data_IF_572180127926
#
_entry.id   IF_572180127926
#
_cell.length_a   1.000
_cell.length_b   1.000
_cell.length_c   1.000
_cell.angle_alpha   90.00
_cell.angle_beta   90.00
_cell.angle_gamma   90.00
#
_symmetry.space_group_name_H-M   'P 1'
#
loop_
_entity.id
_entity.type
_entity.pdbx_description
1 polymer ?
#
# COMPACT_ATOMS: atom_id res chain seq x y z
N UNK A 1 -24.83 -7.93 -19.08
CA UNK A 1 -26.01 -8.65 -18.41
C UNK A 1 -26.33 -7.80 -17.39
N UNK A 2 -27.29 -7.41 -16.89
CA UNK A 2 -28.08 -6.83 -15.73
C UNK A 2 -27.62 -7.62 -14.46
N UNK A 3 -27.34 -7.26 -13.39
CA UNK A 3 -27.10 -8.19 -12.29
C UNK A 3 -28.42 -7.94 -12.17
N UNK A 4 -29.13 -9.37 -11.57
CA UNK A 4 -30.71 -9.43 -11.04
C UNK A 4 -30.83 -8.80 -9.46
N UNK A 5 -31.14 -7.53 -9.39
CA UNK A 5 -31.49 -7.33 -8.06
C UNK A 5 -32.07 -8.69 -7.34
N UNK A 6 -31.83 -9.26 -6.48
CA UNK A 6 -32.79 -10.21 -5.77
C UNK A 6 -33.50 -9.24 -4.89
N UNK A 7 -34.94 -9.33 -5.02
CA UNK A 7 -36.12 -8.37 -4.19
C UNK A 7 -35.95 -9.02 -2.59
N UNK A 8 -35.38 -10.22 -2.72
CA UNK A 8 -34.97 -10.64 -1.11
C UNK A 8 -34.10 -9.95 -0.42
N UNK A 9 -33.09 -9.75 -0.88
CA UNK A 9 -31.80 -8.95 -0.56
C UNK A 9 -32.33 -7.42 0.37
N UNK A 10 -33.16 -6.74 0.13
CA UNK A 10 -33.83 -5.53 0.50
C UNK A 10 -34.27 -4.70 1.55
N UNK A 11 -34.78 -6.40 2.68
CA UNK A 11 -35.07 -6.17 3.74
C UNK A 11 -33.95 -6.79 4.85
N UNK A 12 -32.82 -7.71 4.16
CA UNK A 12 -31.40 -7.92 5.31
C UNK A 12 -31.22 -6.36 5.36
N UNK A 13 -30.88 -6.22 6.71
CA UNK A 13 -30.48 -5.15 7.14
C UNK A 13 -28.81 -5.72 7.13
N UNK A 14 -27.93 -5.07 6.25
CA UNK A 14 -26.63 -5.08 5.96
C UNK A 14 -25.99 -4.95 6.93
N UNK A 15 -25.72 -5.83 7.75
CA UNK A 15 -24.40 -5.72 8.80
C UNK A 15 -23.39 -6.22 8.18
N UNK A 16 -22.25 -5.14 8.29
CA UNK A 16 -20.68 -4.73 8.35
C UNK A 16 -19.89 -4.64 9.35
N UNK A 17 -18.91 -5.29 9.35
CA UNK A 17 -17.23 -5.14 9.95
C UNK A 17 -16.23 -4.70 8.67
N UNK A 18 -15.97 -3.26 9.08
CA UNK A 18 -14.90 -3.13 8.35
C UNK A 18 -13.73 -3.53 8.89
N UNK A 19 -13.23 -3.69 7.97
CA UNK A 19 -11.53 -4.26 8.49
C UNK A 19 -10.38 -3.51 7.70
N UNK A 20 -9.12 -3.49 7.63
CA UNK A 20 -7.99 -2.23 7.33
C UNK A 20 -8.27 -1.22 6.45
N UNK A 21 -9.62 -0.62 6.86
CA UNK A 21 -10.06 0.85 6.70
C UNK A 21 -11.24 1.75 7.23
N UNK A 22 -11.13 2.67 7.50
CA UNK A 22 -12.25 3.76 8.22
C UNK A 22 -12.34 4.86 6.80
N UNK A 23 -12.34 4.89 5.63
CA UNK A 23 -12.77 6.19 4.67
C UNK A 23 -13.40 5.35 3.77
N UNK A 24 -14.74 6.31 3.28
CA UNK A 24 -15.82 5.96 2.31
C UNK A 24 -15.48 5.60 1.65
N UNK A 25 -14.64 5.98 0.91
CA UNK A 25 -13.56 5.68 -0.45
C UNK A 25 -13.29 4.42 -0.60
N UNK A 26 -12.84 3.83 0.21
CA UNK A 26 -12.43 2.36 0.50
C UNK A 26 -13.08 1.53 0.83
N UNK A 27 -14.30 1.55 1.31
CA UNK A 27 -15.06 0.90 1.47
C UNK A 27 -16.13 0.47 -0.09
N UNK A 28 -17.04 -0.26 0.22
CA UNK A 28 -17.76 -0.78 -0.47
C UNK A 28 -18.99 -0.25 -1.16
N UNK A 29 -19.93 -0.04 -2.29
CA UNK A 29 -20.93 1.00 -2.45
C UNK A 29 -21.60 0.29 -1.92
N UNK A 30 -22.74 0.95 -0.97
CA UNK A 30 -23.93 1.10 -0.33
C UNK A 30 -23.57 0.65 1.19
N UNK A 31 -22.10 1.20 1.44
CA UNK A 31 -22.02 1.28 3.01
C UNK A 31 -22.83 2.19 3.77
N UNK A 32 -22.98 2.95 3.33
CA UNK A 32 -23.63 4.06 3.91
C UNK A 32 -25.52 3.91 4.32
N UNK A 33 -25.59 2.89 3.66
CA UNK A 33 -26.87 1.75 3.73
C UNK A 33 -27.10 1.01 4.65
N UNK A 34 -25.46 0.33 5.51
CA UNK A 34 -25.59 -0.46 6.38
C UNK A 34 -25.39 -0.12 7.35
N UNK A 35 -25.60 -1.02 8.43
CA UNK A 35 -25.19 -1.28 10.32
C UNK A 35 -24.25 -1.67 9.96
N UNK A 36 -23.06 -0.62 9.95
CA UNK A 36 -21.61 -0.86 10.36
C UNK A 36 -21.76 -1.07 11.94
N UNK A 37 -21.28 -2.47 12.25
CA UNK A 37 -20.94 -3.07 13.63
C UNK A 37 -19.77 -2.90 14.26
N UNK A 38 -18.47 -2.94 14.08
CA UNK A 38 -17.10 -3.25 13.74
C UNK A 38 -16.55 -2.33 13.08
N UNK A 39 -15.07 -1.62 13.34
CA UNK A 39 -14.19 -1.00 12.27
C UNK A 39 -12.91 -1.15 13.40
N UNK A 40 -11.95 -2.65 12.74
CA UNK A 40 -10.68 -2.79 12.96
C UNK A 40 -9.79 -2.18 12.21
N UNK A 41 -8.87 -1.42 12.30
CA UNK A 41 -7.80 -0.61 11.65
C UNK A 41 -6.61 -0.21 11.95
N UNK A 42 -5.26 -0.16 11.34
CA UNK A 42 -4.39 0.45 12.21
C UNK A 42 -3.91 1.83 10.89
N UNK A 43 -4.97 2.49 9.96
CA UNK A 43 -4.59 3.64 9.46
C UNK A 43 -5.21 4.92 9.95
N UNK A 44 -4.79 6.29 9.84
CA UNK A 44 -6.05 7.59 10.37
C UNK A 44 -6.64 7.26 10.19
N UNK A 45 -7.44 8.19 11.22
CA UNK A 45 -9.07 8.37 11.64
C UNK A 45 -9.29 9.30 10.34
N UNK A 46 -10.26 8.78 8.94
CA UNK A 46 -10.99 9.50 8.24
C UNK A 46 -12.63 9.34 8.59
N UNK A 47 -12.96 9.03 7.13
CA UNK A 47 -14.73 9.77 6.96
C UNK A 47 -15.62 8.92 7.05
N UNK A 48 -15.61 7.85 7.70
CA UNK A 48 -16.30 6.91 7.99
C UNK A 48 -17.66 7.35 9.08
N UNK A 49 -18.69 7.88 8.58
CA UNK A 49 -19.93 8.13 9.58
C UNK A 49 -20.90 6.90 9.74
N UNK A 50 -21.33 6.91 11.21
CA UNK A 50 -22.48 5.10 11.61
C UNK A 50 -23.64 5.96 12.23
N UNK A 51 -24.88 5.24 11.70
CA UNK A 51 -25.49 5.62 12.34
C UNK A 51 -26.10 5.58 13.73
N UNK A 52 -25.11 4.38 13.97
CA UNK A 52 -25.13 4.23 15.71
C UNK A 52 -23.71 4.13 16.61
N UNK A 53 -23.48 3.70 17.58
CA UNK A 53 -22.62 3.47 18.79
C UNK A 53 -21.81 2.01 17.41
N UNK A 54 -20.88 1.80 17.50
CA UNK A 54 -19.74 1.48 17.07
C UNK A 54 -18.50 0.48 17.86
N UNK A 55 -18.22 -0.42 17.69
CA UNK A 55 -17.00 -1.09 18.36
C UNK A 55 -15.80 -0.37 17.23
N UNK A 56 -15.18 0.13 17.88
CA UNK A 56 -13.95 0.90 16.76
C UNK A 56 -12.60 0.64 17.41
N UNK A 57 -11.86 -0.47 16.60
CA UNK A 57 -10.56 -0.34 17.10
C UNK A 57 -9.59 -0.38 16.37
N UNK A 58 -8.94 0.59 16.64
CA UNK A 58 -8.01 1.65 15.87
C UNK A 58 -6.30 1.82 16.49
N UNK A 59 -5.09 0.86 16.39
CA UNK A 59 -4.11 1.23 16.88
C UNK A 59 -2.65 1.45 15.63
N UNK A 60 -2.03 2.07 16.50
CA UNK A 60 -0.93 2.38 15.27
C UNK A 60 -0.08 1.57 14.76
N UNK A 61 -0.03 0.48 14.20
CA UNK A 61 0.85 -1.17 14.49
C UNK A 61 0.98 -0.96 12.44
N UNK A 62 2.03 -1.80 11.79
CA UNK A 62 2.36 -1.87 11.07
C UNK A 62 1.44 -2.61 10.10
N UNK A 63 0.25 -3.07 10.70
CA UNK A 63 -0.60 -4.47 10.00
C UNK A 63 -2.02 -4.35 10.71
N UNK A 64 -3.17 -4.46 10.13
CA UNK A 64 -4.56 -4.97 10.83
C UNK A 64 -4.58 -5.99 11.20
N UNK A 65 -3.71 -7.11 10.60
CA UNK A 65 -3.75 -8.18 10.97
C UNK A 65 -3.01 -8.32 12.18
N UNK A 66 -2.25 -7.43 12.77
CA UNK A 66 -1.48 -7.67 14.39
C UNK A 66 -2.50 -7.52 15.45
N UNK A 67 -3.48 -6.83 14.63
CA UNK A 67 -4.71 -6.31 16.05
C UNK A 67 -5.43 -7.65 15.95
N UNK A 68 -5.88 -8.36 14.54
CA UNK A 68 -6.62 -9.45 14.68
C UNK A 68 -6.08 -10.51 15.21
N UNK A 69 -4.77 -10.55 15.47
CA UNK A 69 -4.29 -11.90 16.04
C UNK A 69 -4.02 -11.10 17.68
N UNK A 70 -4.10 -10.09 18.35
CA UNK A 70 -4.38 -10.02 19.42
C UNK A 70 -5.95 -10.02 19.98
N UNK A 71 -6.64 -9.88 18.86
CA UNK A 71 -8.26 -10.31 19.05
C UNK A 71 -8.39 -11.74 19.66
N UNK A 72 -7.85 -12.47 19.08
CA UNK A 72 -7.79 -13.76 19.27
C UNK A 72 -6.82 -14.13 20.57
N UNK A 73 -6.17 -13.88 21.45
CA UNK A 73 -5.30 -14.03 22.21
C UNK A 73 -6.23 -13.59 23.47
N UNK A 74 -6.53 -11.99 23.34
CA UNK A 74 -7.63 -11.38 24.29
C UNK A 74 -8.63 -12.40 24.50
N UNK A 75 -9.29 -13.15 23.39
CA UNK A 75 -10.74 -14.15 23.92
C UNK A 75 -10.15 -15.37 23.86
N UNK A 76 -8.98 -15.71 24.11
CA UNK A 76 -8.50 -16.99 24.66
C UNK A 76 -8.70 -18.40 23.42
N UNK A 77 -8.76 -17.49 22.26
CA UNK A 77 -9.18 -18.56 20.76
C UNK A 77 -7.87 -18.69 20.18
N UNK A 78 -7.51 -19.79 19.96
CA UNK A 78 -6.53 -20.73 19.16
C UNK A 78 -6.98 -20.28 17.96
N UNK A 79 -5.66 -19.54 17.57
CA UNK A 79 -5.69 -19.43 15.75
C UNK A 79 -4.87 -21.00 15.28
N UNK A 80 -5.96 -21.31 14.12
CA UNK A 80 -5.81 -23.00 13.19
C UNK A 80 -4.30 -21.82 12.35
N UNK A 81 -3.59 -23.00 11.97
CA UNK A 81 -2.51 -23.29 11.17
C UNK A 81 -2.77 -22.27 9.92
N UNK A 82 -3.51 -22.22 8.78
CA UNK A 82 -4.36 -21.82 7.96
C UNK A 82 -4.42 -19.99 8.20
N UNK A 83 -5.00 -19.96 9.35
CA UNK A 83 -5.32 -18.30 9.40
C UNK A 83 -4.21 -17.79 9.99
N UNK A 84 -3.16 -18.83 11.03
CA UNK A 84 -2.46 -18.21 11.12
C UNK A 84 -0.65 -17.92 9.81
N UNK A 85 -0.79 -18.71 8.89
CA UNK A 85 -0.22 -18.18 7.45
C UNK A 85 -0.93 -17.18 6.92
N UNK A 86 -2.04 -16.82 7.28
CA UNK A 86 -2.71 -15.54 6.14
C UNK A 86 -2.67 -14.32 7.14
N UNK A 87 -2.99 -14.63 8.28
CA UNK A 87 -2.47 -13.35 9.31
C UNK A 87 -0.53 -12.91 9.39
N UNK A 88 -0.26 -14.28 8.98
CA UNK A 88 1.66 -13.93 9.10
C UNK A 88 2.31 -13.14 7.40
N UNK A 89 1.54 -13.51 6.58
CA UNK A 89 1.41 -13.36 5.01
C UNK A 89 0.77 -11.66 5.19
N UNK A 90 -0.33 -11.09 5.62
CA UNK A 90 -0.60 -9.91 5.80
C UNK A 90 0.81 -8.97 6.15
N UNK A 91 1.19 -9.43 7.33
CA UNK A 91 1.80 -8.39 8.54
C UNK A 91 3.12 -8.37 7.39
N UNK A 92 3.64 -9.82 6.53
CA UNK A 92 4.73 -9.13 6.01
C UNK A 92 4.42 -8.40 5.27
N UNK A 93 3.58 -8.24 3.83
CA UNK A 93 2.82 -7.30 2.82
C UNK A 93 3.32 -6.53 3.43
N UNK A 94 2.63 -6.04 4.27
CA UNK A 94 2.24 -4.54 5.09
C UNK A 94 3.90 -3.95 5.40
N UNK A 95 4.57 -4.73 6.05
CA UNK A 95 5.24 -4.23 7.06
C UNK A 95 6.86 -4.33 5.57
N UNK A 96 6.51 -4.62 4.35
CA UNK A 96 7.99 -4.88 3.80
C UNK A 96 8.21 -5.52 4.45
N UNK A 97 8.21 -7.31 4.84
CA UNK A 97 9.06 -8.18 5.66
C UNK A 97 9.84 -7.17 6.79
N UNK A 98 9.50 -6.14 7.81
CA UNK A 98 9.50 -4.86 9.03
C UNK A 98 10.81 -4.43 8.50
N UNK A 99 10.76 -3.87 7.26
CA UNK A 99 11.49 -3.14 6.92
C UNK A 99 10.42 -1.57 6.39
N UNK A 100 9.10 -1.42 6.52
CA UNK A 100 8.38 -0.42 6.43
C UNK A 100 8.48 0.14 7.79
N UNK A 101 8.46 1.94 7.48
CA UNK A 101 8.56 2.83 8.57
C UNK A 101 7.25 2.96 9.33
N UNK A 102 5.78 1.91 8.87
CA UNK A 102 4.98 1.71 9.82
C UNK A 102 5.22 0.26 10.54
N UNK A 103 5.97 -0.15 10.50
CA UNK A 103 6.60 -1.62 11.20
C UNK A 103 6.67 -1.49 12.42
N UNK A 104 6.29 -1.82 13.43
CA UNK A 104 6.63 -2.00 15.20
C UNK A 104 6.99 -3.07 15.35
N UNK A 105 7.65 -3.26 16.74
CA UNK A 105 8.12 -4.36 17.06
C UNK A 105 6.89 -6.03 17.73
N UNK A 106 5.77 -5.03 17.58
CA UNK A 106 4.73 -5.67 17.86
C UNK A 106 4.42 -6.38 16.59
N UNK A 107 4.47 -6.21 15.59
CA UNK A 107 4.23 -6.75 13.87
C UNK A 107 5.09 -7.72 13.84
N UNK A 108 6.47 -7.50 14.07
CA UNK A 108 7.20 -8.85 13.84
C UNK A 108 7.17 -9.48 15.06
N UNK A 109 7.28 -9.18 16.35
CA UNK A 109 6.54 -10.70 17.43
C UNK A 109 5.33 -11.38 17.13
N UNK A 110 4.43 -11.05 16.33
CA UNK A 110 3.18 -11.25 15.84
C UNK A 110 3.64 -11.96 14.94
N UNK A 111 4.22 -11.39 13.86
CA UNK A 111 4.58 -12.50 12.59
C UNK A 111 5.27 -13.54 12.99
N UNK A 112 6.17 -14.03 14.00
CA UNK A 112 7.22 -14.63 14.62
C UNK A 112 6.40 -15.88 15.13
N UNK A 113 5.41 -15.39 15.70
CA UNK A 113 4.32 -16.16 16.53
C UNK A 113 3.69 -17.02 15.67
N UNK A 114 2.96 -16.38 14.87
CA UNK A 114 1.89 -17.41 13.64
C UNK A 114 2.77 -17.94 12.65
N UNK A 115 3.99 -17.28 12.36
CA UNK A 115 4.54 -18.63 11.50
C UNK A 115 5.18 -19.83 12.29
N UNK A 116 5.43 -19.45 13.25
CA UNK A 116 5.40 -20.83 14.61
C UNK A 116 4.40 -21.62 14.65
N UNK A 117 3.19 -21.59 14.51
CA UNK A 117 1.34 -21.89 14.44
C UNK A 117 1.65 -22.50 13.03
N UNK A 118 1.80 -21.47 12.36
CA UNK A 118 1.59 -22.29 11.14
C UNK A 118 2.67 -23.25 9.97
N UNK A 119 4.13 -23.53 10.56
CA UNK A 119 4.91 -23.86 10.63
C UNK A 119 5.94 -23.73 9.70
N UNK A 120 5.63 -22.10 9.17
CA UNK A 120 6.39 -21.57 7.98
C UNK A 120 7.55 -21.12 8.21
N UNK A 121 8.60 -20.78 6.66
CA UNK A 121 9.79 -19.81 6.71
C UNK A 121 9.24 -18.38 6.65
N UNK A 122 9.70 -17.49 7.42
CA UNK A 122 8.90 -16.26 7.02
C UNK A 122 9.92 -15.60 5.98
N UNK A 123 11.06 -15.77 6.16
CA UNK A 123 12.29 -15.65 5.01
C UNK A 123 11.74 -16.02 3.58
N UNK A 124 11.24 -17.36 3.25
CA UNK A 124 11.00 -17.81 2.50
C UNK A 124 9.04 -17.77 1.75
N UNK A 125 8.49 -17.16 2.42
CA UNK A 125 7.36 -16.82 2.22
C UNK A 125 7.54 -15.60 1.87
N UNK A 126 7.79 -14.17 2.49
CA UNK A 126 8.24 -13.39 1.86
C UNK A 126 8.56 -13.77 0.37
N UNK A 127 9.75 -14.04 0.24
CA UNK A 127 10.82 -14.60 -1.00
C UNK A 127 9.59 -14.65 -1.86
N UNK A 128 8.56 -15.77 -1.37
CA UNK A 128 7.46 -16.33 -2.62
C UNK A 128 6.28 -15.06 -2.80
N UNK A 129 5.95 -14.43 -1.86
CA UNK A 129 5.38 -13.51 -1.87
C UNK A 129 5.26 -12.34 -2.85
N UNK A 130 6.33 -11.62 -2.78
CA UNK A 130 6.89 -10.66 -3.42
C UNK A 130 7.58 -10.81 -4.99
N UNK A 131 7.89 -12.13 -5.07
CA UNK A 131 8.35 -12.76 -6.41
C UNK A 131 7.18 -12.88 -7.36
N UNK A 132 6.21 -13.25 -6.67
CA UNK A 132 4.66 -13.25 -7.05
C UNK A 132 3.77 -12.58 -7.40
N UNK A 133 4.24 -11.32 -6.38
CA UNK A 133 3.67 -10.06 -6.51
C UNK A 133 4.38 -9.10 -7.31
N UNK A 134 5.35 -9.25 -7.72
CA UNK A 134 6.20 -9.07 -8.63
C UNK A 134 6.17 -9.28 -10.53
N UNK A 135 5.87 -10.35 -10.43
CA UNK A 135 4.88 -10.60 -11.31
C UNK A 135 4.21 -10.41 -12.89
N UNK A 136 5.15 -9.43 -13.20
CA UNK A 136 4.51 -8.54 -14.15
C UNK A 136 5.07 -8.80 -15.55
N UNK A 137 5.57 -10.08 -15.82
CA UNK A 137 5.78 -10.60 -16.92
C UNK A 137 4.86 -10.72 -18.71
N UNK A 138 3.31 -10.70 -17.39
CA UNK A 138 1.88 -10.72 -19.15
C UNK A 138 1.37 -8.86 -18.83
N UNK A 139 1.44 -8.51 -17.56
CA UNK A 139 1.16 -6.67 -18.17
C UNK A 139 1.88 -5.87 -18.45
N UNK A 140 1.20 -4.70 -19.24
CA UNK A 140 1.93 -3.58 -20.39
C UNK A 140 2.07 -2.96 -19.72
N UNK A 141 3.01 -2.33 -19.85
CA UNK A 141 4.05 -0.76 -19.07
C UNK A 141 2.85 -0.26 -18.78
N UNK A 142 1.57 0.29 -19.18
CA UNK A 142 0.31 0.91 -18.71
C UNK A 142 -0.20 0.37 -17.47
N UNK A 143 -0.12 -0.88 -17.65
CA UNK A 143 -0.91 -2.11 -16.52
C UNK A 143 0.50 -1.49 -15.09
N UNK A 144 1.67 -2.28 -15.47
CA UNK A 144 2.44 -2.12 -14.34
C UNK A 144 2.40 -0.45 -13.96
N UNK A 145 2.91 0.47 -14.53
CA UNK A 145 2.69 1.97 -13.91
C UNK A 145 1.70 2.34 -13.07
N UNK A 146 0.54 1.79 -13.24
CA UNK A 146 -1.09 1.85 -12.63
C UNK A 146 -1.74 0.97 -11.72
N UNK A 147 -0.71 0.26 -11.43
CA UNK A 147 -1.18 -1.20 -10.56
C UNK A 147 -1.22 -0.69 -8.79
N UNK A 148 -0.25 0.52 -8.75
CA UNK A 148 -0.26 0.80 -7.20
C UNK A 148 -0.03 2.21 -7.38
N UNK A 149 -0.78 2.82 -7.76
CA UNK A 149 -0.73 4.35 -8.24
C UNK A 149 -1.83 5.38 -7.52
N UNK A 150 -1.53 6.36 -6.80
CA UNK A 150 -2.47 7.17 -6.71
C UNK A 150 -2.15 8.75 -7.07
N UNK A 151 -3.27 9.51 -7.09
CA UNK A 151 -2.62 10.90 -7.89
C UNK A 151 -3.19 11.69 -6.33
N UNK A 152 -2.71 12.92 -6.48
CA UNK A 152 -2.36 14.19 -5.36
C UNK A 152 -2.83 15.30 -6.37
N UNK A 153 -3.32 16.38 -5.88
CA UNK A 153 -3.04 17.78 -6.16
C UNK A 153 -2.50 18.88 -4.58
N UNK A 154 -1.95 19.54 -5.25
CA UNK A 154 -1.23 20.66 -4.79
C UNK A 154 -1.17 21.94 -4.98
N UNK A 155 -2.21 22.97 -4.53
CA UNK A 155 -2.42 23.94 -5.50
C UNK A 155 -2.84 23.19 -6.91
N UNK A 156 -2.74 24.28 -7.81
CA UNK A 156 -2.67 23.74 -9.59
C UNK A 156 -2.23 22.98 -9.81
N UNK A 157 -1.17 22.17 -9.34
CA UNK A 157 -0.76 21.08 -9.80
C UNK A 157 -0.84 19.62 -9.61
N UNK A 158 -1.20 18.91 -10.62
CA UNK A 158 -1.44 17.56 -10.43
C UNK A 158 -0.67 16.69 -10.72
N UNK A 159 -0.06 15.31 -9.47
CA UNK A 159 0.28 15.12 -9.54
C UNK A 159 0.04 13.06 -9.60
N UNK A 160 1.14 12.36 -10.36
CA UNK A 160 0.95 10.69 -9.92
C UNK A 160 1.63 10.39 -9.10
N UNK A 161 1.50 9.33 -8.54
CA UNK A 161 2.91 8.59 -8.14
C UNK A 161 2.66 6.92 -7.94
N UNK A 162 3.17 5.96 -8.32
CA UNK A 162 3.27 4.89 -8.89
C UNK A 162 4.33 4.07 -7.55
N UNK A 163 4.01 2.81 -7.46
CA UNK A 163 5.30 2.05 -6.90
C UNK A 163 4.84 0.92 -6.90
N UNK A 164 6.12 -0.28 -6.94
CA UNK A 164 6.56 -1.01 -7.59
C UNK A 164 7.69 -1.67 -6.82
N UNK A 165 7.08 -2.95 -5.87
CA UNK A 165 8.39 -3.42 -4.53
C UNK A 165 8.98 -4.54 -5.05
N UNK A 166 10.41 -4.94 -4.99
CA UNK A 166 10.70 -6.16 -4.92
C UNK A 166 12.02 -6.79 -4.62
N UNK A 167 12.36 -7.40 -4.36
CA UNK A 167 13.29 -8.18 -3.97
C UNK A 167 14.69 -8.32 -4.55
N UNK A 168 14.75 -8.49 -6.30
CA UNK A 168 15.49 -8.45 -7.29
C UNK A 168 15.56 -6.69 -7.67
N UNK A 169 17.30 -6.67 -8.04
CA UNK A 169 17.39 -5.73 -8.33
C UNK A 169 17.45 -5.85 -10.05
N UNK A 170 17.47 -7.18 -10.65
CA UNK A 170 17.63 -7.22 -11.92
C UNK A 170 15.63 -7.04 -12.14
N UNK A 171 15.28 -7.51 -11.02
CA UNK A 171 13.47 -7.57 -11.89
C UNK A 171 13.01 -6.12 -12.09
N UNK A 172 13.65 -5.28 -10.97
CA UNK A 172 13.26 -3.89 -10.70
C UNK A 172 13.75 -2.98 -12.62
N UNK A 173 14.87 -2.90 -12.91
CA UNK A 173 15.86 -2.87 -13.81
C UNK A 173 14.81 -3.18 -15.44
N UNK A 174 14.50 -4.02 -15.55
CA UNK A 174 13.84 -5.17 -16.54
C UNK A 174 12.27 -4.35 -16.21
N UNK A 175 11.80 -4.18 -15.27
CA UNK A 175 10.44 -2.67 -15.32
C UNK A 175 10.49 -1.45 -15.76
N UNK A 176 11.89 -1.18 -15.06
CA UNK A 176 12.30 0.49 -15.69
C UNK A 176 12.42 0.81 -17.12
N UNK A 177 12.86 -0.41 -18.30
CA UNK A 177 13.14 -0.32 -19.27
C UNK A 177 11.90 -0.35 -20.06
N UNK A 178 11.19 -0.99 -19.46
CA UNK A 178 9.25 -1.43 -19.45
C UNK A 178 9.05 -0.36 -19.83
N UNK A 179 8.64 0.59 -18.61
CA UNK A 179 7.54 1.76 -18.06
C UNK A 179 8.25 2.99 -18.75
N UNK A 180 9.52 3.45 -18.16
CA UNK A 180 9.78 4.10 -18.68
C UNK A 180 10.07 5.21 -20.07
N UNK A 181 9.63 4.39 -21.43
CA UNK A 181 9.14 4.64 -22.40
C UNK A 181 7.44 5.37 -22.58
N UNK A 182 7.00 4.90 -21.67
CA UNK A 182 5.21 5.15 -21.82
C UNK A 182 5.09 6.26 -20.60
N UNK A 183 5.96 6.71 -19.71
CA UNK A 183 5.60 7.71 -19.07
C UNK A 183 4.97 8.92 -19.29
N UNK A 184 5.75 9.62 -20.29
CA UNK A 184 5.57 10.63 -20.74
C UNK A 184 4.08 10.57 -21.33
N UNK A 185 3.69 9.63 -22.08
CA UNK A 185 2.57 9.27 -23.10
C UNK A 185 1.14 9.27 -21.76
N UNK A 186 1.82 8.64 -21.20
CA UNK A 186 0.50 8.24 -19.28
C UNK A 186 -0.03 9.67 -18.86
N UNK A 187 1.13 10.42 -18.55
CA UNK A 187 0.98 11.72 -17.66
C UNK A 187 0.08 12.32 -19.01
N UNK A 188 0.28 12.42 -19.83
CA UNK A 188 -0.59 13.26 -21.06
C UNK A 188 -2.15 12.89 -21.05
N UNK A 189 -2.39 11.61 -21.11
CA UNK A 189 -3.50 10.92 -20.68
C UNK A 189 -4.16 11.00 -19.77
N UNK A 190 -3.66 11.33 -18.18
CA UNK A 190 -4.11 11.16 -17.28
C UNK A 190 -4.20 12.97 -16.82
N UNK A 191 -3.34 13.79 -17.64
CA UNK A 191 -3.62 15.12 -17.46
C UNK A 191 -2.64 15.85 -16.06
N UNK A 192 -1.39 14.63 -16.24
CA UNK A 192 -1.16 14.77 -14.70
C UNK A 192 0.12 16.22 -15.40
N UNK A 193 0.71 16.94 -14.50
CA UNK A 193 1.94 18.28 -14.22
C UNK A 193 2.78 16.94 -14.50
N UNK A 194 2.91 16.01 -13.14
CA UNK A 194 4.01 15.11 -13.06
C UNK A 194 3.58 13.95 -12.83
N UNK A 195 4.50 12.69 -13.31
CA UNK A 195 4.27 11.53 -12.74
C UNK A 195 5.55 10.90 -12.42
N UNK A 196 5.84 10.22 -11.16
CA UNK A 196 6.78 9.78 -10.69
C UNK A 196 5.96 8.04 -10.31
N UNK A 197 7.90 7.72 -10.49
CA UNK A 197 7.34 6.20 -10.22
C UNK A 197 8.72 5.23 -9.84
N UNK A 198 8.48 5.11 -8.23
CA UNK A 198 9.11 4.31 -6.97
C UNK A 198 9.75 2.74 -8.04
N UNK A 199 10.77 2.55 -8.04
CA UNK A 199 11.19 1.32 -8.13
C UNK A 199 12.12 0.54 -6.95
N UNK A 200 11.16 0.29 -5.78
CA UNK A 200 11.84 -0.21 -4.28
C UNK A 200 12.33 -1.70 -4.14
N UNK A 201 13.65 -1.50 -3.89
CA UNK A 201 14.39 -2.27 -3.54
C UNK A 201 14.14 -2.76 -2.04
N UNK A 202 12.99 -3.97 -1.56
CA UNK A 202 13.22 -3.90 -0.48
C UNK A 202 14.35 -4.53 0.46
N UNK A 203 15.31 -5.37 0.11
CA UNK A 203 16.95 -5.59 0.10
C UNK A 203 17.60 -4.63 1.14
N UNK A 204 17.60 -3.89 0.04
CA UNK A 204 18.25 -2.71 0.23
C UNK A 204 17.59 -1.49 0.93
N UNK A 205 16.79 -1.59 0.96
CA UNK A 205 15.38 -0.07 1.54
C UNK A 205 16.05 1.07 1.07
N UNK A 206 15.54 1.12 0.12
CA UNK A 206 15.91 2.06 -1.31
C UNK A 206 14.77 1.64 -2.48
N UNK A 207 14.94 3.52 -3.20
CA UNK A 207 13.95 3.36 -4.30
C UNK A 207 15.01 4.20 -5.37
N UNK A 208 15.08 3.80 -6.47
CA UNK A 208 15.31 4.23 -7.58
C UNK A 208 13.59 5.23 -8.24
N UNK A 209 13.81 6.24 -8.26
CA UNK A 209 12.90 7.03 -8.53
C UNK A 209 12.80 7.80 -10.03
N UNK A 210 12.16 7.41 -10.92
CA UNK A 210 11.72 7.69 -12.03
C UNK A 210 11.04 9.03 -11.91
N UNK A 211 11.32 9.83 -12.58
CA UNK A 211 10.43 11.66 -13.03
C UNK A 211 10.19 11.72 -14.11
N UNK A 212 8.90 11.90 -14.86
CA UNK A 212 8.37 12.28 -15.61
C UNK A 212 7.66 13.87 -15.53
N UNK A 213 7.79 14.82 -16.34
CA UNK A 213 7.54 16.14 -16.68
C UNK A 213 8.14 17.25 -16.22
N UNK A 214 7.76 18.66 -16.30
CA UNK A 214 7.96 19.93 -16.10
C UNK A 214 9.19 20.01 -15.00
N UNK A 215 9.67 20.42 -14.77
CA UNK A 215 10.63 20.93 -13.17
C UNK A 215 10.21 19.06 -12.10
N UNK A 216 9.94 17.77 -12.19
CA UNK A 216 9.56 17.04 -11.48
C UNK A 216 10.86 16.28 -10.81
N UNK A 217 11.81 16.16 -11.55
CA UNK A 217 13.33 16.17 -11.41
C UNK A 217 13.69 17.07 -10.36
N UNK A 218 13.97 18.07 -10.59
CA UNK A 218 14.35 19.35 -10.16
C UNK A 218 13.69 19.36 -8.24
N UNK A 219 12.44 18.85 -8.45
CA UNK A 219 11.53 19.44 -7.31
C UNK A 219 12.49 17.90 -6.57
N UNK A 220 12.31 16.92 -7.05
CA UNK A 220 12.99 15.58 -6.30
C UNK A 220 14.71 16.02 -6.01
N UNK A 221 15.55 16.29 -6.79
CA UNK A 221 16.64 16.56 -6.38
C UNK A 221 16.47 17.59 -5.19
N UNK A 222 16.01 18.70 -5.47
CA UNK A 222 16.21 19.92 -3.71
C UNK A 222 15.27 19.05 -2.85
N UNK A 223 14.53 18.50 -2.69
CA UNK A 223 13.58 17.67 -1.59
C UNK A 223 14.28 16.64 -1.09
N UNK A 224 15.15 15.96 -1.65
CA UNK A 224 16.42 15.15 -1.04
C UNK A 224 17.86 15.70 -0.97
N UNK A 225 17.91 16.91 -1.46
CA UNK A 225 19.76 17.49 -1.20
C UNK A 225 20.23 16.22 -2.19
N UNK A 226 19.80 16.00 -3.68
CA UNK A 226 20.79 15.28 -3.79
C UNK A 226 21.67 15.82 -5.24
N UNK A 227 22.29 15.39 -5.72
CA UNK A 227 23.63 15.87 -6.72
C UNK A 227 22.79 16.21 -8.22
N UNK A 228 22.70 17.18 -8.50
CA UNK A 228 22.22 17.54 -9.84
C UNK A 228 22.47 16.73 -10.82
N UNK A 229 23.63 16.28 -11.18
CA UNK A 229 24.28 15.59 -11.93
C UNK A 229 24.20 13.95 -12.13
N UNK A 230 23.07 13.63 -10.52
CA UNK A 230 23.04 12.42 -10.51
C UNK A 230 22.08 11.89 -11.74
N UNK A 231 22.90 10.30 -12.74
CA UNK A 231 21.85 10.01 -13.56
C UNK A 231 20.75 8.67 -13.06
N UNK A 232 20.97 8.76 -11.87
CA UNK A 232 19.74 8.13 -11.62
C UNK A 232 19.26 8.58 -10.47
N UNK A 233 18.56 8.79 -9.96
CA UNK A 233 17.64 9.10 -8.82
C UNK A 233 17.40 8.12 -7.51
N UNK A 234 18.45 7.71 -6.55
CA UNK A 234 18.45 6.79 -6.00
C UNK A 234 18.04 7.13 -4.50
N UNK A 235 16.70 7.21 -3.57
CA UNK A 235 16.93 7.40 -2.58
C UNK A 235 16.88 6.63 -1.53
N UNK A 236 17.53 6.62 -0.51
CA UNK A 236 17.95 5.27 0.51
C UNK A 236 17.10 6.17 1.57
N UNK A 237 17.17 4.68 2.24
CA UNK A 237 16.04 4.51 3.03
C UNK A 237 14.18 4.61 3.09
N UNK A 238 14.06 5.43 1.76
CA UNK A 238 12.80 5.47 0.96
C UNK A 238 12.29 4.22 0.50
N UNK A 239 11.09 3.69 1.59
CA UNK A 239 10.44 2.47 0.80
C UNK A 239 8.88 2.16 0.65
N UNK A 240 8.46 3.82 1.30
CA UNK A 240 7.11 4.14 1.26
C UNK A 240 6.37 5.24 0.95
N UNK A 241 5.68 5.06 -0.38
CA UNK A 241 5.22 6.06 -0.76
C UNK A 241 4.60 7.33 0.06
N UNK A 242 3.34 6.39 0.78
CA UNK A 242 2.91 6.98 1.54
C UNK A 242 3.19 7.88 2.58
N UNK A 243 4.58 7.63 3.55
CA UNK A 243 4.86 8.16 4.58
C UNK A 243 6.24 8.46 4.67
N UNK A 244 6.85 8.64 3.42
CA UNK A 244 7.83 9.02 3.47
C UNK A 244 8.12 9.78 1.63
N UNK A 245 7.94 9.70 0.36
CA UNK A 245 7.77 10.22 -0.88
C UNK A 245 6.67 11.32 -1.02
N UNK A 246 5.92 10.86 -0.73
CA UNK A 246 4.80 12.11 -0.91
C UNK A 246 4.30 13.24 -0.14
N UNK A 247 4.92 13.33 0.82
CA UNK A 247 5.04 14.22 2.26
C UNK A 247 6.02 15.23 1.71
N UNK A 248 7.15 14.65 1.33
CA UNK A 248 8.72 15.47 0.79
C UNK A 248 8.19 16.07 -0.37
N UNK A 249 6.86 15.20 -1.21
CA UNK A 249 7.28 15.84 -2.72
C UNK A 249 5.43 17.09 -2.41
N UNK A 250 4.90 17.10 -1.43
CA UNK A 250 4.05 18.03 -1.30
C UNK A 250 4.38 19.28 -0.30
N UNK A 251 5.96 19.03 0.65
CA UNK A 251 6.07 20.15 1.16
C UNK A 251 7.04 20.75 0.24
N UNK A 252 7.87 20.23 -1.24
CA UNK A 252 8.25 20.41 -2.16
C UNK A 252 7.41 21.47 -3.56
N UNK A 253 6.51 21.17 -3.23
CA UNK A 253 5.15 21.50 -4.22
C UNK A 253 4.87 22.78 -3.43
N UNK A 254 4.75 23.05 -2.29
CA UNK A 254 3.81 24.77 -1.51
C UNK A 254 5.13 25.42 -1.90
N UNK A 255 6.31 25.64 -1.80
CA UNK A 255 7.54 26.31 -2.01
C UNK A 255 7.54 27.05 -3.41
#
# INVERSE_FOLDING_TARGET
>A
STPIKSSAASDVYKRQILVDHNEKNQAVDGVEEADVLEIIDHHRLSSIETMGPVYFRNQPVGCTATIVYQMYEENGIAVDAVNAALLCSAIISDTLMFRSPTCTPLDEVTARKLAEIASINIEELAQEMFNAGSNLKGKSAEEILFLDFKQFTVNDTMFGVGQVNSMSAEELKEIKERVLPHMEKARKNHGLNMIFFMLTNIITESSELICCGAEAREKIISAYDLQDDAEILMLKGVVSRKKQLVPTLVGALQQ
#
